data_IF_625774453281
#
_entry.id   IF_625774453281
#
_cell.length_a   1.000
_cell.length_b   1.000
_cell.length_c   1.000
_cell.angle_alpha   90.00
_cell.angle_beta   90.00
_cell.angle_gamma   90.00
#
_symmetry.space_group_name_H-M   'P 1'
#
loop_
_entity.id
_entity.type
_entity.pdbx_description
1 polymer ?
#
# COMPACT_ATOMS: atom_id res chain seq x y z
N UNK A 1 4.08 11.44 -20.43
CA UNK A 1 2.42 11.35 -19.41
C UNK A 1 2.33 10.38 -18.27
N UNK A 2 2.73 8.60 -18.31
CA UNK A 2 2.11 8.28 -17.39
C UNK A 2 3.56 8.29 -16.05
N UNK A 3 4.54 8.17 -16.70
CA UNK A 3 5.98 8.67 -15.39
C UNK A 3 5.58 9.90 -14.70
N UNK A 4 4.98 10.81 -15.30
CA UNK A 4 4.75 12.12 -14.58
C UNK A 4 3.67 12.28 -14.10
N UNK A 5 2.69 11.35 -14.37
CA UNK A 5 1.71 11.39 -13.23
C UNK A 5 1.81 10.54 -12.38
N UNK A 6 3.07 10.11 -11.90
CA UNK A 6 2.73 9.26 -10.46
C UNK A 6 2.48 7.71 -10.70
N UNK A 7 2.00 7.39 -11.49
CA UNK A 7 1.97 5.96 -12.02
C UNK A 7 2.40 5.08 -11.92
N UNK A 8 1.90 3.94 -10.70
CA UNK A 8 2.91 2.98 -10.83
C UNK A 8 2.34 1.84 -12.11
N UNK A 9 1.72 1.43 -12.15
CA UNK A 9 1.39 0.66 -13.71
C UNK A 9 0.64 1.04 -14.76
N UNK A 10 0.90 0.72 -15.83
CA UNK A 10 0.25 0.93 -16.95
C UNK A 10 -0.95 -0.49 -17.10
N UNK A 11 -2.20 -0.42 -17.37
CA UNK A 11 -2.46 -1.52 -18.11
C UNK A 11 -3.51 -1.57 -19.31
N UNK A 12 -3.46 -3.09 -20.10
CA UNK A 12 -4.61 -2.74 -21.11
C UNK A 12 -5.01 -4.09 -21.61
N UNK A 13 -6.13 -3.96 -22.26
CA UNK A 13 -6.54 -5.05 -22.84
C UNK A 13 -6.65 -5.53 -23.92
N UNK A 14 -6.58 -6.41 -24.47
CA UNK A 14 -6.31 -7.05 -26.09
C UNK A 14 -7.09 -8.34 -26.39
N UNK A 15 -7.82 -8.42 -27.61
CA UNK A 15 -8.43 -9.91 -27.86
C UNK A 15 -7.14 -11.10 -28.10
N UNK A 16 -7.65 -12.09 -27.71
CA UNK A 16 -6.83 -13.35 -27.87
C UNK A 16 -6.26 -14.06 -29.05
N UNK A 17 -6.50 -13.70 -29.93
CA UNK A 17 -6.90 -13.81 -31.82
C UNK A 17 -5.77 -12.66 -32.33
N UNK A 18 -5.48 -11.47 -31.35
CA UNK A 18 -4.90 -10.32 -31.94
C UNK A 18 -3.54 -10.42 -31.70
N UNK A 19 -2.77 -11.89 -32.32
CA UNK A 19 -1.20 -11.70 -31.68
C UNK A 19 -0.63 -10.86 -31.89
N UNK A 20 -0.70 -10.02 -32.92
CA UNK A 20 0.24 -8.86 -33.28
C UNK A 20 -0.04 -7.72 -32.09
N UNK A 21 -0.64 -7.51 -31.60
CA UNK A 21 -0.42 -6.91 -30.29
C UNK A 21 -0.40 -7.40 -29.25
N UNK A 22 -0.58 -8.70 -28.98
CA UNK A 22 0.37 -9.35 -28.16
C UNK A 22 1.89 -9.20 -28.13
N UNK A 23 2.08 -9.62 -29.13
CA UNK A 23 3.60 -9.68 -29.15
C UNK A 23 4.39 -8.61 -29.01
N UNK A 24 3.69 -7.66 -29.21
CA UNK A 24 4.02 -5.76 -29.23
C UNK A 24 3.97 -5.87 -27.74
N UNK A 25 3.37 -6.34 -26.90
CA UNK A 25 3.03 -5.97 -25.76
C UNK A 25 4.04 -6.73 -24.83
N UNK A 26 4.00 -8.19 -24.83
CA UNK A 26 5.25 -8.65 -24.44
C UNK A 26 6.60 -8.03 -24.72
N UNK A 27 6.84 -8.14 -26.03
CA UNK A 27 8.40 -6.96 -26.23
C UNK A 27 8.61 -6.05 -25.70
N UNK A 28 7.59 -5.18 -25.33
CA UNK A 28 7.26 -4.07 -24.38
C UNK A 28 7.59 -4.36 -22.85
N UNK A 29 7.45 -5.70 -22.46
CA UNK A 29 7.68 -5.63 -21.04
C UNK A 29 6.15 -5.87 -20.23
N UNK A 30 4.94 -5.70 -21.28
CA UNK A 30 3.98 -6.35 -20.38
C UNK A 30 3.33 -7.66 -20.10
N UNK A 31 2.79 -7.89 -19.01
CA UNK A 31 2.76 -9.41 -18.50
C UNK A 31 1.42 -9.17 -17.95
N UNK A 32 0.98 -10.97 -18.72
CA UNK A 32 -0.69 -11.56 -18.79
C UNK A 32 -1.01 -11.59 -16.98
N UNK A 33 -1.99 -11.27 -16.84
CA UNK A 33 -2.41 -11.43 -15.02
C UNK A 33 -3.60 -11.59 -14.93
N UNK A 34 -4.60 -11.40 -15.97
CA UNK A 34 -5.64 -11.79 -15.61
C UNK A 34 -6.79 -11.83 -16.97
N UNK A 35 -7.98 -12.66 -17.55
CA UNK A 35 -8.85 -12.41 -18.91
C UNK A 35 -10.22 -11.79 -18.03
N UNK A 36 -10.93 -11.21 -18.89
CA UNK A 36 -11.97 -10.38 -18.92
C UNK A 36 -12.73 -10.82 -19.56
N UNK A 37 -14.18 -12.40 -19.24
CA UNK A 37 -15.53 -12.64 -20.47
C UNK A 37 -15.99 -11.51 -20.21
N UNK A 38 -16.59 -11.31 -21.87
CA UNK A 38 -18.07 -10.22 -22.51
C UNK A 38 -17.26 -8.92 -22.16
N UNK A 39 -15.97 -8.41 -22.67
CA UNK A 39 -15.64 -7.51 -22.67
C UNK A 39 -15.74 -6.73 -23.89
N UNK A 40 -15.53 -7.35 -24.99
CA UNK A 40 -16.17 -6.46 -26.30
C UNK A 40 -17.63 -6.58 -26.44
N UNK A 41 -17.82 -5.44 -27.19
CA UNK A 41 -19.33 -5.55 -27.45
C UNK A 41 -20.25 -7.29 -28.29
N UNK A 42 -18.83 -7.77 -28.91
CA UNK A 42 -19.66 -9.02 -29.46
C UNK A 42 -19.47 -10.11 -28.48
N UNK A 43 -19.39 -9.45 -27.37
CA UNK A 43 -18.96 -10.41 -25.66
C UNK A 43 -17.76 -11.81 -25.86
N UNK A 44 -16.90 -11.11 -26.79
CA UNK A 44 -15.74 -11.33 -26.68
C UNK A 44 -14.83 -11.22 -25.57
N UNK A 45 -13.75 -12.57 -25.22
CA UNK A 45 -13.16 -12.00 -23.96
C UNK A 45 -11.93 -11.04 -24.40
N UNK A 46 -11.19 -10.70 -23.15
CA UNK A 46 -9.92 -9.68 -22.98
C UNK A 46 -9.22 -10.55 -22.25
N UNK A 47 -8.20 -10.46 -22.54
CA UNK A 47 -6.63 -10.77 -22.20
C UNK A 47 -6.11 -9.06 -21.36
N UNK A 48 -5.84 -9.31 -20.15
CA UNK A 48 -5.41 -8.22 -19.18
C UNK A 48 -3.81 -8.16 -19.13
N UNK A 49 -3.53 -7.25 -19.83
CA UNK A 49 -1.72 -6.89 -19.28
C UNK A 49 -1.27 -5.89 -18.54
N UNK A 50 -0.59 -6.11 -17.69
CA UNK A 50 0.34 -5.00 -17.02
C UNK A 50 1.68 -4.69 -17.34
N UNK A 51 2.15 -3.27 -17.62
CA UNK A 51 3.29 -3.41 -17.04
C UNK A 51 3.59 -2.12 -16.07
N UNK A 52 4.62 -2.77 -14.93
CA UNK A 52 4.99 -2.19 -13.85
C UNK A 52 6.02 -0.60 -14.45
N UNK A 53 5.10 0.58 -13.88
CA UNK A 53 6.41 2.05 -14.84
C UNK A 53 7.14 2.18 -13.85
N UNK A 54 7.17 1.97 -12.26
CA UNK A 54 8.04 2.54 -11.54
C UNK A 54 8.55 1.05 -10.70
N UNK A 55 10.02 1.23 -10.95
CA UNK A 55 10.79 0.24 -9.91
C UNK A 55 11.42 1.32 -8.80
N UNK A 56 10.35 1.15 -7.58
CA UNK A 56 11.08 2.01 -6.71
C UNK A 56 12.78 1.18 -6.14
N UNK A 57 13.57 1.26 -6.24
CA UNK A 57 14.53 0.76 -6.46
C UNK A 57 14.44 -0.28 -5.82
N UNK A 58 15.56 -1.74 -6.36
CA UNK A 58 15.65 -2.87 -5.68
C UNK A 58 16.93 -2.69 -4.57
N UNK A 59 17.36 -1.54 -3.87
CA UNK A 59 18.18 -1.48 -2.85
C UNK A 59 17.06 -1.16 -2.26
N UNK A 60 17.55 -2.08 -0.67
CA UNK A 60 16.85 -2.03 0.66
C UNK A 60 15.35 -2.64 0.71
N UNK A 61 15.10 -3.43 0.22
CA UNK A 61 14.04 -4.59 0.93
C UNK A 61 14.40 -4.45 2.49
N UNK A 62 14.68 -3.17 4.04
CA UNK A 62 14.33 -3.69 4.97
C UNK A 62 13.87 -4.83 5.56
N UNK A 63 14.39 -5.77 5.94
CA UNK A 63 13.44 -6.96 6.84
C UNK A 63 12.26 -6.23 7.79
N UNK A 64 10.98 -6.25 7.06
CA UNK A 64 10.32 -5.53 8.46
C UNK A 64 9.31 -7.10 9.12
N UNK A 65 9.46 -6.97 10.43
CA UNK A 65 9.10 -8.04 11.31
C UNK A 65 7.45 -8.10 11.55
N UNK A 66 6.88 -9.38 11.05
CA UNK A 66 5.72 -9.40 11.07
C UNK A 66 5.30 -9.70 12.27
N UNK A 67 4.13 -8.20 12.04
CA UNK A 67 2.84 -8.61 13.72
C UNK A 67 1.20 -8.72 13.62
N UNK A 68 1.15 -9.60 13.51
CA UNK A 68 -0.57 -9.49 13.25
C UNK A 68 -1.62 -8.85 14.07
N UNK A 69 -2.09 -7.71 13.81
CA UNK A 69 -3.15 -6.94 14.86
C UNK A 69 -3.79 -7.70 15.71
N UNK A 70 -3.78 -7.42 16.89
CA UNK A 70 -4.77 -8.31 17.79
C UNK A 70 -6.48 -7.57 17.91
N UNK A 71 -6.65 -6.89 17.45
CA UNK A 71 -7.97 -5.93 17.50
C UNK A 71 -8.49 -5.03 15.79
N UNK A 72 -9.95 -5.04 15.90
CA UNK A 72 -10.07 -5.19 14.78
C UNK A 72 -9.97 -3.08 14.29
N UNK A 73 -9.28 -2.58 15.03
CA UNK A 73 -9.04 -1.00 15.34
C UNK A 73 -7.75 -0.88 15.07
N UNK A 74 -6.83 -1.65 15.01
CA UNK A 74 -5.29 -1.47 15.51
C UNK A 74 -4.33 -1.41 14.24
N UNK A 75 -5.00 -1.08 12.94
CA UNK A 75 -4.54 -1.53 11.65
C UNK A 75 -3.23 -0.51 11.45
N UNK A 76 -3.01 0.82 11.85
CA UNK A 76 -2.33 1.88 11.75
C UNK A 76 -1.38 1.95 12.78
N UNK A 77 -2.11 1.66 14.05
CA UNK A 77 -0.85 1.10 15.17
C UNK A 77 0.23 0.17 14.90
N UNK A 78 -0.71 -1.11 14.38
CA UNK A 78 0.41 -2.66 14.20
C UNK A 78 0.97 -2.46 12.85
N UNK A 79 1.37 -1.41 12.18
CA UNK A 79 1.64 -0.96 10.86
C UNK A 79 2.87 -0.15 11.17
N UNK A 80 2.62 0.52 12.38
CA UNK A 80 3.48 1.58 13.14
C UNK A 80 4.65 0.44 13.76
N UNK A 81 4.08 -0.04 14.41
CA UNK A 81 4.67 -1.17 15.56
C UNK A 81 5.50 -1.72 14.39
N UNK A 82 5.46 -2.74 13.52
CA UNK A 82 6.11 -3.60 12.18
C UNK A 82 7.28 -2.23 11.72
N UNK A 83 6.64 -1.23 11.65
CA UNK A 83 7.61 -0.24 10.76
C UNK A 83 8.95 -0.13 11.98
N UNK A 84 8.57 0.60 13.24
CA UNK A 84 9.43 0.50 14.26
C UNK A 84 10.14 -0.62 14.35
N UNK A 85 9.76 -2.01 14.33
CA UNK A 85 10.70 -3.10 14.68
C UNK A 85 11.82 -3.71 13.67
N UNK A 86 11.74 -3.11 12.11
CA UNK A 86 12.13 -2.90 11.01
C UNK A 86 13.22 -1.59 11.43
N UNK A 87 13.32 -0.99 11.67
CA UNK A 87 14.23 0.41 12.45
C UNK A 87 14.90 0.18 13.59
N UNK A 88 14.92 -0.46 14.72
CA UNK A 88 14.69 -1.04 15.78
C UNK A 88 14.84 -2.02 15.86
N UNK A 89 15.64 -3.36 15.66
CA UNK A 89 15.43 -4.87 15.77
C UNK A 89 15.19 -5.25 16.72
N UNK A 90 15.67 -4.40 18.33
CA UNK A 90 15.58 -5.33 19.44
C UNK A 90 14.38 -4.82 20.34
N UNK A 91 13.43 -3.82 19.55
CA UNK A 91 12.21 -3.95 19.79
C UNK A 91 11.40 -5.27 19.49
N UNK A 92 10.68 -5.22 21.19
CA UNK A 92 9.66 -5.93 21.29
C UNK A 92 8.39 -5.61 20.67
N UNK A 93 7.84 -6.51 19.70
CA UNK A 93 6.24 -5.94 19.12
C UNK A 93 5.26 -7.21 20.27
N UNK A 94 4.47 -6.11 20.82
CA UNK A 94 3.68 -6.73 21.96
C UNK A 94 2.31 -6.41 21.66
N UNK A 95 0.72 -6.62 22.06
CA UNK A 95 0.25 -6.31 22.13
C UNK A 95 -0.35 -4.95 23.20
N UNK A 96 0.99 -5.05 23.94
CA UNK A 96 1.00 -3.96 24.90
C UNK A 96 0.56 -2.72 24.21
N UNK A 97 2.16 -2.71 23.29
CA UNK A 97 2.80 -1.71 22.61
C UNK A 97 2.13 -1.16 21.33
N UNK A 98 1.06 -2.22 20.80
CA UNK A 98 -0.15 -2.06 20.15
C UNK A 98 -0.73 -1.09 20.52
N UNK A 99 -1.86 -1.46 21.55
CA UNK A 99 -2.72 -0.72 22.17
C UNK A 99 -2.39 0.66 22.96
N UNK A 100 -1.04 0.91 22.75
CA UNK A 100 -0.34 2.18 24.15
C UNK A 100 -0.64 3.13 22.32
N UNK A 101 0.02 2.66 21.17
CA UNK A 101 0.37 3.48 19.86
C UNK A 101 -1.14 3.83 19.46
N UNK A 102 -1.86 2.96 19.89
CA UNK A 102 -3.55 3.13 19.40
C UNK A 102 -3.83 4.26 19.85
N UNK A 103 -3.72 4.17 21.85
CA UNK A 103 -4.64 5.41 22.91
C UNK A 103 -3.66 6.55 22.61
N UNK A 104 -2.43 6.60 21.94
CA UNK A 104 -1.52 7.59 21.67
C UNK A 104 -1.66 8.54 20.49
N UNK A 105 -2.23 7.74 19.37
CA UNK A 105 -2.33 8.06 18.14
C UNK A 105 -3.92 8.72 17.94
N UNK A 106 -5.03 7.85 18.64
CA UNK A 106 -6.37 8.10 18.35
C UNK A 106 -6.41 9.52 19.07
N UNK A 107 -6.98 10.33 17.89
CA UNK A 107 -7.19 11.47 18.04
C UNK A 107 -8.63 12.36 18.46
N UNK A 108 -9.43 11.56 17.97
CA UNK A 108 -11.06 11.60 18.02
C UNK A 108 -11.41 10.17 19.31
N UNK A 109 -11.97 10.95 20.24
CA UNK A 109 -12.79 9.45 20.62
C UNK A 109 -14.71 9.74 20.05
N UNK A 110 -14.88 8.62 19.70
CA UNK A 110 -16.65 8.57 19.23
C UNK A 110 -16.58 7.48 20.40
N UNK A 111 -17.98 7.81 20.85
CA UNK A 111 -19.39 7.19 21.55
C UNK A 111 -19.84 6.02 20.66
N UNK A 112 -19.90 6.16 19.42
CA UNK A 112 -20.30 5.32 18.25
C UNK A 112 -19.76 5.21 17.08
N UNK A 113 -19.02 4.56 16.84
CA UNK A 113 -17.90 4.47 15.58
C UNK A 113 -16.74 3.71 15.78
N UNK A 114 -15.87 3.38 14.91
CA UNK A 114 -14.15 3.21 14.95
C UNK A 114 -13.54 4.57 14.89
N UNK A 115 -13.60 5.09 16.32
CA UNK A 115 -12.26 5.91 16.77
C UNK A 115 -11.35 5.38 16.00
N UNK A 116 -10.72 6.32 14.79
CA UNK A 116 -9.72 6.05 14.24
C UNK A 116 -8.11 6.61 14.82
N UNK A 117 -7.16 5.76 14.53
CA UNK A 117 -5.94 6.53 14.53
C UNK A 117 -5.85 7.79 13.71
N UNK A 118 -5.70 9.44 13.79
CA UNK A 118 -5.08 9.81 13.06
C UNK A 118 -3.50 9.32 12.17
N UNK A 119 -3.49 10.03 11.26
CA UNK A 119 -1.95 9.88 10.34
C UNK A 119 -1.38 11.14 11.36
N UNK A 120 -1.53 12.00 11.71
CA UNK A 120 -1.18 13.07 12.39
C UNK A 120 -0.48 12.36 13.92
N UNK A 121 -1.66 11.59 14.77
CA UNK A 121 -1.34 11.07 16.06
C UNK A 121 -0.32 9.69 15.76
N UNK A 122 -0.45 8.96 14.98
CA UNK A 122 0.52 8.22 14.51
C UNK A 122 1.81 9.04 14.26
N UNK A 123 1.92 9.80 13.50
CA UNK A 123 3.11 10.79 13.23
C UNK A 123 3.93 11.10 14.69
N UNK A 124 2.86 11.95 15.75
CA UNK A 124 3.69 12.29 16.73
C UNK A 124 3.92 10.79 17.61
N UNK A 125 3.25 10.18 18.17
CA UNK A 125 3.14 8.61 18.52
C UNK A 125 4.92 8.06 18.30
N UNK A 126 4.85 8.00 16.71
CA UNK A 126 6.50 7.70 16.19
C UNK A 126 7.69 9.00 16.76
N UNK A 127 7.30 10.21 16.54
CA UNK A 127 8.46 10.81 16.73
C UNK A 127 8.76 11.05 18.99
N UNK A 128 7.38 11.19 19.31
CA UNK A 128 8.26 10.64 20.90
C UNK A 128 9.11 9.90 20.93
N UNK A 129 8.57 8.50 20.41
CA UNK A 129 9.96 7.31 20.92
C UNK A 129 11.54 7.43 19.47
N UNK A 130 11.59 8.65 19.26
CA UNK A 130 12.62 9.07 18.52
C UNK A 130 13.05 8.99 17.48
N UNK A 131 11.94 8.65 16.73
CA UNK A 131 12.16 8.17 15.10
C UNK A 131 12.27 9.65 14.45
N UNK A 132 12.71 9.86 13.36
CA UNK A 132 12.20 11.10 12.36
C UNK A 132 10.97 10.64 11.44
N UNK A 133 10.22 11.71 11.87
CA UNK A 133 8.95 11.24 11.06
C UNK A 133 8.50 12.30 9.76
N UNK A 134 8.26 11.77 8.99
CA UNK A 134 7.62 12.90 7.92
C UNK A 134 6.29 12.59 7.53
N UNK A 135 5.75 13.85 7.31
CA UNK A 135 3.92 13.08 7.17
C UNK A 135 3.41 13.42 5.78
N UNK A 136 3.13 12.74 5.02
CA UNK A 136 2.46 13.07 3.71
C UNK A 136 1.04 12.97 3.72
N UNK A 137 -0.02 13.85 3.19
CA UNK A 137 -0.70 14.02 3.33
C UNK A 137 -1.19 14.20 1.57
N UNK A 138 -2.38 13.29 1.11
CA UNK A 138 -2.74 13.96 -0.15
C UNK A 138 -3.64 15.02 -0.96
N UNK A 139 -4.27 15.71 0.61
CA UNK A 139 -4.45 16.64 0.16
C UNK A 139 -4.32 17.72 1.48
N UNK A 140 -3.66 18.59 1.57
CA UNK A 140 -3.15 20.02 2.82
C UNK A 140 -4.78 20.37 2.71
N UNK A 141 -4.85 19.81 4.15
CA UNK A 141 -6.47 20.07 5.07
C UNK A 141 -6.84 21.63 4.68
N UNK A 142 -8.00 21.60 5.36
CA UNK A 142 -8.92 22.50 5.17
C UNK A 142 -7.96 23.73 6.52
#
# INVERSE_FOLDING_TARGET
AARDNDRAYMRLEVRPDNRGAIALYERNGYRPFATVRDYYEDHSEALRFEKRIRNPGHDQRRHVPFYRQTTDFTCGPACLLMAMGALQPERQLTRREELRLWREATTIYMTAGHGGCRPQGLALAAWRRGFRVKLVLSASGP
#
